data_IF_566277536930
#
_entry.id   IF_566277536930
#
_cell.length_a   1.000
_cell.length_b   1.000
_cell.length_c   1.000
_cell.angle_alpha   90.00
_cell.angle_beta   90.00
_cell.angle_gamma   90.00
#
_symmetry.space_group_name_H-M   'P 1'
#
loop_
_entity.id
_entity.type
_entity.pdbx_description
1 polymer ?
#
# COMPACT_ATOMS: atom_id res chain seq x y z
N UNK A 1 -6.10 26.60 16.07
CA UNK A 1 -4.70 25.86 15.37
C UNK A 1 -5.73 24.90 14.55
N UNK A 2 -5.45 25.45 13.24
CA UNK A 2 -6.08 24.69 11.92
C UNK A 2 -5.86 23.37 12.24
N UNK A 3 -6.60 22.06 11.98
CA UNK A 3 -6.33 20.82 11.63
C UNK A 3 -5.42 20.62 10.44
N UNK A 4 -4.57 20.11 10.17
CA UNK A 4 -3.30 19.66 9.43
C UNK A 4 -4.00 18.64 9.01
N UNK A 5 -5.14 18.17 9.21
CA UNK A 5 -5.58 16.89 8.52
C UNK A 5 -4.37 15.55 9.11
N UNK A 6 -3.62 15.78 9.95
CA UNK A 6 -2.51 14.85 10.19
C UNK A 6 -3.65 13.39 11.26
N UNK A 7 -4.61 13.87 11.55
CA UNK A 7 -5.45 12.69 12.35
C UNK A 7 -6.27 11.95 11.48
N UNK A 8 -6.58 12.24 10.45
CA UNK A 8 -7.24 11.44 9.05
C UNK A 8 -6.15 10.80 8.32
N UNK A 9 -4.73 11.61 7.98
CA UNK A 9 -4.32 10.89 7.52
C UNK A 9 -2.95 9.83 8.31
N UNK A 10 -3.52 9.82 9.75
CA UNK A 10 -2.85 8.71 10.09
C UNK A 10 -3.67 7.95 10.51
N UNK A 11 -4.84 7.79 10.70
CA UNK A 11 -6.21 6.80 10.78
C UNK A 11 -5.71 6.01 9.21
N UNK A 12 -5.92 6.28 8.44
CA UNK A 12 -6.46 5.84 7.03
C UNK A 12 -4.79 5.70 6.03
N UNK A 13 -3.64 5.32 6.87
CA UNK A 13 -2.19 5.96 6.22
C UNK A 13 -1.94 4.36 6.08
N UNK A 14 -2.41 3.00 6.95
CA UNK A 14 -2.18 1.72 6.60
C UNK A 14 -2.59 1.16 5.71
N UNK A 15 -4.08 1.63 5.10
CA UNK A 15 -4.99 1.03 4.07
C UNK A 15 -4.35 1.74 3.10
N UNK A 16 -4.18 3.26 2.98
CA UNK A 16 -2.90 3.54 1.87
C UNK A 16 -2.12 2.90 1.09
N UNK A 17 -1.12 2.80 2.24
CA UNK A 17 0.02 1.82 1.94
C UNK A 17 -0.62 0.29 1.42
N UNK A 18 -1.25 0.06 1.77
CA UNK A 18 -1.93 -1.61 1.30
C UNK A 18 -2.86 -1.13 -0.26
N UNK A 19 -2.89 0.00 -0.87
CA UNK A 19 -3.35 -0.18 -2.04
C UNK A 19 -5.44 0.26 -1.63
N UNK A 20 -5.97 -0.21 -0.29
CA UNK A 20 -7.32 -0.76 0.09
C UNK A 20 -8.41 0.73 0.10
N UNK A 21 -7.59 1.85 0.05
CA UNK A 21 -8.41 3.55 -0.03
C UNK A 21 -9.25 3.39 -1.49
N UNK A 22 -9.81 4.51 -1.46
CA UNK A 22 -10.34 4.87 -2.52
C UNK A 22 -9.60 6.18 -3.45
N UNK A 23 -9.74 6.07 -4.82
CA UNK A 23 -8.77 7.23 -5.48
C UNK A 23 -8.35 8.31 -5.23
N UNK A 24 -9.77 8.86 -4.47
CA UNK A 24 -10.30 10.59 -4.61
C UNK A 24 -8.87 10.88 -3.06
N UNK A 25 -9.53 9.59 -1.49
CA UNK A 25 -8.56 9.36 -0.40
C UNK A 25 -7.01 9.46 -0.41
N UNK A 26 -6.83 8.47 -1.39
CA UNK A 26 -5.53 8.21 -1.98
C UNK A 26 -4.85 9.34 -2.26
N UNK A 27 -5.36 9.97 -3.07
CA UNK A 27 -4.82 11.59 -3.83
C UNK A 27 -4.82 12.62 -2.22
N UNK A 28 -5.72 12.83 -1.19
CA UNK A 28 -5.57 13.47 0.08
C UNK A 28 -4.38 13.27 0.28
N UNK A 29 -4.44 11.98 1.08
CA UNK A 29 -3.23 11.19 2.28
C UNK A 29 -1.84 11.66 1.61
N UNK A 30 -1.79 11.25 0.35
CA UNK A 30 -0.73 11.80 -0.22
C UNK A 30 0.44 13.24 -0.21
N UNK A 31 -0.84 13.98 -0.67
CA UNK A 31 -0.86 15.73 -0.34
C UNK A 31 -0.32 15.73 0.81
N UNK A 32 -1.32 14.97 1.68
CA UNK A 32 -0.78 15.31 2.98
C UNK A 32 0.99 15.04 3.79
N UNK A 33 1.00 13.76 3.53
CA UNK A 33 2.35 12.99 3.50
C UNK A 33 3.66 14.11 2.84
N UNK A 34 3.65 14.71 1.44
CA UNK A 34 4.33 15.53 0.91
C UNK A 34 4.42 16.54 1.59
N UNK A 35 3.60 17.29 2.05
CA UNK A 35 3.80 18.87 2.85
C UNK A 35 3.84 18.44 4.35
N UNK A 36 3.44 17.07 4.93
CA UNK A 36 3.62 17.09 6.58
C UNK A 36 5.12 16.29 6.60
N UNK A 37 5.56 16.96 7.50
CA UNK A 37 6.62 15.99 7.88
C UNK A 37 6.70 14.59 9.10
N UNK A 38 5.92 15.31 10.14
CA UNK A 38 5.49 14.08 11.13
C UNK A 38 4.76 13.04 10.38
N UNK A 39 3.51 13.27 9.54
CA UNK A 39 3.15 12.14 8.49
C UNK A 39 3.89 11.10 7.64
N UNK A 40 4.70 11.90 7.27
CA UNK A 40 5.86 10.97 6.54
C UNK A 40 6.86 10.05 7.23
N UNK A 41 7.27 10.51 8.47
CA UNK A 41 8.10 10.11 9.18
C UNK A 41 6.65 8.62 10.12
N UNK A 42 6.00 8.99 10.19
CA UNK A 42 5.03 7.76 10.40
C UNK A 42 4.75 6.78 8.88
N UNK A 43 4.76 7.37 7.88
CA UNK A 43 4.90 6.31 6.83
C UNK A 43 5.65 5.69 6.56
N UNK A 44 7.05 6.02 6.92
CA UNK A 44 8.70 5.25 7.41
C UNK A 44 8.20 4.14 8.26
N UNK A 45 7.93 4.57 9.11
CA UNK A 45 7.99 3.63 10.12
C UNK A 45 6.85 2.27 9.93
N UNK A 46 5.63 2.36 9.09
CA UNK A 46 4.50 1.66 9.06
C UNK A 46 5.45 0.71 7.91
N UNK A 47 5.93 1.37 6.61
CA UNK A 47 6.81 0.46 5.99
C UNK A 47 7.52 -0.19 6.05
N UNK A 48 8.71 0.09 7.00
CA UNK A 48 9.78 -0.56 7.83
C UNK A 48 9.19 -1.60 8.34
N UNK A 49 8.12 -1.32 9.30
CA UNK A 49 7.37 -3.25 10.28
C UNK A 49 6.96 -3.85 9.04
N UNK A 50 5.84 -3.34 7.88
CA UNK A 50 5.60 -4.24 6.73
C UNK A 50 7.00 -5.21 5.98
N UNK A 51 8.14 -4.07 6.14
CA UNK A 51 9.53 -5.23 5.35
C UNK A 51 9.61 -6.30 6.25
N UNK A 52 9.83 -5.30 7.57
CA UNK A 52 10.39 -6.65 8.89
C UNK A 52 9.64 -7.93 8.76
N UNK A 53 7.87 -8.10 8.80
CA UNK A 53 7.05 -8.37 8.97
C UNK A 53 7.81 -9.67 7.53
N UNK A 54 7.77 -8.66 6.69
CA UNK A 54 7.78 -9.59 5.26
C UNK A 54 9.00 -10.19 4.80
N UNK A 55 10.00 -10.25 5.77
CA UNK A 55 11.33 -10.86 5.65
C UNK A 55 11.34 -11.93 6.65
N UNK A 56 10.71 -11.90 7.53
CA UNK A 56 10.40 -12.91 8.41
C UNK A 56 9.81 -13.66 7.92
N UNK A 57 8.38 -13.51 7.27
CA UNK A 57 7.29 -14.55 6.96
C UNK A 57 8.22 -15.51 5.87
N UNK A 58 8.61 -16.70 5.84
CA UNK A 58 8.99 -17.28 4.48
C UNK A 58 7.79 -18.53 4.23
N UNK A 59 6.83 -18.03 4.31
CA UNK A 59 5.67 -18.81 2.77
C UNK A 59 5.86 -18.59 2.07
N UNK A 60 5.94 -19.68 0.89
CA UNK A 60 6.07 -19.28 -0.44
C UNK A 60 4.52 -19.54 -0.55
N UNK A 61 3.91 -18.89 -1.62
CA UNK A 61 2.55 -19.80 -2.18
C UNK A 61 2.44 -20.72 -2.81
N UNK A 62 1.83 -21.73 -3.13
CA UNK A 62 1.90 -23.17 -3.63
C UNK A 62 2.23 -23.27 -4.89
N UNK A 63 3.31 -23.91 -5.51
CA UNK A 63 3.44 -23.35 -7.28
C UNK A 63 2.73 -23.52 -8.26
N UNK A 64 1.81 -24.72 -8.07
CA UNK A 64 0.24 -24.96 -8.93
C UNK A 64 -0.32 -23.91 -8.74
N UNK A 65 -0.90 -22.67 -7.37
CA UNK A 65 -1.42 -21.68 -7.57
C UNK A 65 -0.65 -20.28 -8.69
N UNK A 66 0.98 -20.49 -8.36
CA UNK A 66 1.07 -19.30 -8.84
C UNK A 66 1.53 -20.06 -10.04
N UNK A 67 1.51 -20.79 -11.08
CA UNK A 67 1.34 -20.85 -12.30
C UNK A 67 -0.33 -20.58 -12.43
N UNK A 68 -1.27 -21.29 -11.83
CA UNK A 68 -2.26 -20.80 -12.34
C UNK A 68 -2.47 -18.73 -12.38
N UNK A 69 -2.28 -18.48 -11.34
CA UNK A 69 -2.29 -16.94 -11.37
C UNK A 69 -1.42 -16.36 -12.92
N UNK A 70 -0.62 -16.93 -13.00
CA UNK A 70 0.32 -16.01 -14.19
C UNK A 70 -0.02 -16.40 -15.21
N UNK A 71 -0.24 -17.72 -15.69
CA UNK A 71 -1.49 -18.12 -17.07
C UNK A 71 -2.38 -17.27 -17.07
N UNK A 72 -3.21 -16.97 -16.13
CA UNK A 72 -4.63 -16.22 -16.05
C UNK A 72 -4.06 -14.43 -16.72
N UNK A 73 -3.16 -14.02 -15.55
CA UNK A 73 -2.55 -12.65 -16.23
C UNK A 73 -2.21 -12.67 -17.59
N UNK A 74 -0.85 -13.56 -17.96
CA UNK A 74 -0.93 -13.62 -19.30
C UNK A 74 -2.03 -13.56 -20.30
N UNK A 75 -3.24 -14.49 -20.10
CA UNK A 75 -4.53 -14.66 -21.15
C UNK A 75 -5.07 -12.92 -21.15
N UNK A 76 -4.78 -12.51 -20.12
CA UNK A 76 -6.12 -11.03 -19.93
C UNK A 76 -4.85 -10.29 -20.96
N UNK A 77 -3.31 -10.32 -20.57
CA UNK A 77 -2.69 -9.61 -21.38
C UNK A 77 -2.80 -9.27 -22.95
N UNK A 78 -2.52 -10.90 -23.18
CA UNK A 78 -2.99 -11.01 -24.73
C UNK A 78 -4.01 -10.89 -25.43
N UNK A 79 -5.53 -11.05 -24.56
CA UNK A 79 -6.91 -10.36 -25.05
C UNK A 79 -7.01 -8.65 -25.45
N UNK A 80 -5.65 -7.68 -24.55
CA UNK A 80 -6.52 -6.63 -24.67
C UNK A 80 -4.59 -5.77 -25.31
N UNK A 81 -4.10 -6.44 -25.90
CA UNK A 81 -2.91 -6.28 -26.61
C UNK A 81 -3.25 -5.96 -28.07
#
# INVERSE_FOLDING_TARGET
MSDCGCEKARRDLEEYLRNEVCSTEASDIREHIENCADCRDEMVVNQTLTEVIQRACRESAPEQLRSQVLARIREVQSAHG
#
